data_IF_511219498049
#
_entry.id   IF_511219498049
#
_cell.length_a   1.000
_cell.length_b   1.000
_cell.length_c   1.000
_cell.angle_alpha   90.00
_cell.angle_beta   90.00
_cell.angle_gamma   90.00
#
_symmetry.space_group_name_H-M   'P 1'
#
loop_
_entity.id
_entity.type
_entity.pdbx_description
1 polymer ?
#
# COMPACT_ATOMS: atom_id res chain seq x y z
N UNK A 1 0.15 11.40 18.61
CA UNK A 1 0.58 11.17 17.10
C UNK A 1 -0.16 12.37 16.13
N UNK A 2 0.04 12.83 15.57
CA UNK A 2 -0.68 14.43 14.52
C UNK A 2 -1.20 13.05 13.64
N UNK A 3 -2.25 13.42 12.92
CA UNK A 3 -2.76 12.69 12.18
C UNK A 3 -2.20 12.61 10.82
N UNK A 4 -1.99 11.58 10.03
CA UNK A 4 -0.91 11.44 8.99
C UNK A 4 -1.38 12.25 7.78
N UNK A 5 -2.88 12.37 7.99
CA UNK A 5 -3.41 12.94 6.39
C UNK A 5 -3.05 14.63 6.89
N UNK A 6 -3.25 14.75 7.97
CA UNK A 6 -3.26 16.41 8.46
C UNK A 6 -1.98 16.64 8.11
N UNK A 7 -0.69 15.80 8.23
CA UNK A 7 0.57 16.62 7.69
C UNK A 7 0.86 16.19 6.49
N UNK A 8 0.27 15.35 6.14
CA UNK A 8 0.46 15.61 4.18
C UNK A 8 -0.11 16.60 3.78
N UNK A 9 -1.42 17.10 4.22
CA UNK A 9 -1.99 18.07 3.32
C UNK A 9 -1.44 19.58 3.90
N UNK A 10 -0.79 19.70 5.49
CA UNK A 10 -0.02 20.83 5.53
C UNK A 10 1.28 20.99 5.61
N UNK A 11 2.09 20.06 5.45
CA UNK A 11 3.48 20.18 5.34
C UNK A 11 4.47 20.90 6.13
N UNK A 12 3.84 22.09 5.50
CA UNK A 12 4.67 23.59 5.76
C UNK A 12 4.48 24.21 7.01
N UNK A 13 3.19 23.96 7.28
CA UNK A 13 2.47 24.62 8.56
C UNK A 13 2.97 23.91 9.87
N UNK A 14 3.04 22.15 9.72
CA UNK A 14 4.25 21.63 10.45
C UNK A 14 5.49 21.62 10.67
N UNK A 15 5.65 21.67 9.83
CA UNK A 15 7.27 22.20 9.81
C UNK A 15 7.73 23.59 10.18
N UNK A 16 7.16 24.67 10.06
CA UNK A 16 7.08 25.91 11.22
C UNK A 16 6.62 25.72 12.49
N UNK A 17 5.67 25.19 12.84
CA UNK A 17 4.99 24.62 13.98
C UNK A 17 6.27 23.83 15.07
N UNK A 18 6.74 23.00 14.13
CA UNK A 18 8.15 21.86 14.57
C UNK A 18 9.17 23.63 14.87
N UNK A 19 9.78 23.97 13.95
CA UNK A 19 10.73 24.73 14.36
C UNK A 19 10.53 26.15 14.99
N UNK A 20 9.13 26.86 15.49
CA UNK A 20 8.82 27.51 16.55
C UNK A 20 9.13 26.76 17.73
N UNK A 21 8.79 25.37 17.72
CA UNK A 21 9.22 24.51 19.22
C UNK A 21 10.89 24.39 19.49
N UNK A 22 11.28 24.85 18.53
CA UNK A 22 12.62 23.55 18.38
C UNK A 22 12.91 22.56 18.49
N UNK A 23 11.35 21.53 18.07
CA UNK A 23 11.70 20.27 17.44
C UNK A 23 12.06 19.92 16.50
N UNK A 24 13.37 18.99 15.89
CA UNK A 24 13.20 18.65 14.69
C UNK A 24 12.71 17.59 14.62
N UNK A 25 12.12 17.54 13.32
CA UNK A 25 11.55 16.12 12.78
C UNK A 25 11.84 16.12 10.85
N UNK A 26 12.24 15.18 10.59
CA UNK A 26 12.34 14.68 9.05
C UNK A 26 10.40 14.57 8.80
N UNK A 27 10.09 15.73 8.19
CA UNK A 27 9.10 15.88 7.91
C UNK A 27 9.24 15.20 6.36
N UNK A 28 10.37 15.54 5.33
CA UNK A 28 10.24 15.12 3.91
C UNK A 28 10.39 13.58 3.93
N UNK A 29 11.24 13.30 5.19
CA UNK A 29 10.90 11.68 4.73
C UNK A 29 10.01 10.92 5.32
N UNK A 30 9.56 11.43 6.48
CA UNK A 30 7.48 11.26 6.61
C UNK A 30 6.87 11.09 5.33
N UNK A 31 6.68 12.58 4.66
CA UNK A 31 6.13 12.65 3.76
C UNK A 31 6.37 11.59 2.49
N UNK A 32 7.30 11.08 2.36
CA UNK A 32 8.15 10.25 1.13
C UNK A 32 7.58 8.97 1.05
N UNK A 33 7.81 8.52 3.03
CA UNK A 33 7.35 7.27 3.27
C UNK A 33 5.83 6.62 3.00
N UNK A 34 5.15 7.93 3.32
CA UNK A 34 3.40 7.75 3.77
C UNK A 34 2.91 8.08 1.86
N UNK A 35 3.47 8.46 1.26
CA UNK A 35 3.09 8.42 -0.04
C UNK A 35 3.68 7.09 -0.75
N UNK A 36 4.65 6.39 -0.69
CA UNK A 36 5.08 5.26 -1.26
C UNK A 36 4.09 4.07 -0.54
N UNK A 37 3.65 4.32 0.99
CA UNK A 37 2.41 3.55 1.66
C UNK A 37 1.26 3.59 1.00
N UNK A 38 0.93 4.87 0.39
CA UNK A 38 -0.62 4.72 -0.20
C UNK A 38 -0.43 4.16 -1.45
N UNK A 39 0.74 4.24 -1.85
CA UNK A 39 0.66 4.08 -3.25
C UNK A 39 0.78 2.59 -3.20
N UNK A 40 1.57 1.88 -2.69
CA UNK A 40 1.24 0.06 -2.23
C UNK A 40 -0.21 -0.31 -1.98
N UNK A 41 -0.79 0.77 -0.99
CA UNK A 41 -2.04 0.50 -0.91
C UNK A 41 -3.06 0.32 -2.01
N UNK A 42 -2.73 1.34 -2.55
CA UNK A 42 -3.46 1.35 -4.05
C UNK A 42 -3.24 -0.06 -4.78
N UNK A 43 -2.29 0.15 -5.02
CA UNK A 43 -1.75 -1.10 -5.85
C UNK A 43 -2.19 -3.05 -5.28
N UNK A 44 -2.38 -3.01 -3.38
CA UNK A 44 -3.31 -4.14 -3.15
C UNK A 44 -4.30 -3.86 -3.36
N UNK A 45 -5.47 -3.14 -3.19
CA UNK A 45 -6.53 -2.98 -4.15
C UNK A 45 -6.72 -3.52 -5.57
N UNK A 46 -5.84 -3.07 -6.22
CA UNK A 46 -5.62 -3.26 -7.53
C UNK A 46 -5.65 -5.02 -7.79
N UNK A 47 -4.98 -5.56 -7.36
CA UNK A 47 -4.19 -6.91 -7.23
C UNK A 47 -5.57 -7.71 -6.75
N UNK A 48 -5.95 -7.22 -5.69
CA UNK A 48 -7.33 -8.04 -5.05
C UNK A 48 -8.15 -7.85 -5.86
N UNK A 49 -8.60 -6.88 -6.82
CA UNK A 49 -9.60 -6.68 -8.12
C UNK A 49 -9.29 -7.85 -8.74
N UNK A 50 -8.18 -7.42 -9.23
CA UNK A 50 -7.75 -9.06 -10.47
C UNK A 50 -7.44 -9.85 -10.09
N UNK A 51 -7.26 -10.63 -8.90
CA UNK A 51 -7.36 -11.95 -8.43
C UNK A 51 -9.28 -12.19 -8.14
N UNK A 52 -9.83 -11.44 -7.78
CA UNK A 52 -11.60 -11.69 -7.69
C UNK A 52 -12.04 -11.79 -9.30
N UNK A 53 -11.72 -11.15 -9.96
CA UNK A 53 -12.08 -11.20 -11.78
C UNK A 53 -11.89 -12.56 -12.26
N UNK A 54 -10.28 -13.01 -11.79
CA UNK A 54 -9.75 -13.92 -12.46
C UNK A 54 -10.51 -15.34 -11.42
N UNK A 55 -11.03 -15.36 -10.51
CA UNK A 55 -11.87 -16.15 -9.40
C UNK A 55 -13.34 -16.38 -10.18
N UNK A 56 -13.75 -15.12 -10.84
CA UNK A 56 -15.21 -15.11 -11.48
C UNK A 56 -14.96 -15.81 -12.48
N UNK A 57 -13.74 -16.10 -13.08
CA UNK A 57 -13.81 -16.34 -14.62
C UNK A 57 -13.16 -18.04 -14.58
N UNK A 58 -12.88 -18.69 -13.51
CA UNK A 58 -12.79 -20.02 -13.23
C UNK A 58 -13.74 -20.70 -13.72
N UNK A 59 -15.02 -20.48 -12.84
CA UNK A 59 -16.62 -20.70 -13.19
C UNK A 59 -17.04 -20.67 -15.35
N UNK A 60 -16.38 -19.71 -15.63
CA UNK A 60 -16.30 -19.75 -17.23
C UNK A 60 -15.52 -20.20 -17.68
N UNK A 61 -14.78 -21.09 -17.83
CA UNK A 61 -13.91 -22.09 -18.07
C UNK A 61 -14.14 -23.12 -19.15
N UNK A 62 -13.84 -22.99 -20.18
CA UNK A 62 -13.80 -24.37 -21.43
C UNK A 62 -13.82 -25.51 -21.11
N UNK A 63 -12.38 -25.26 -20.71
CA UNK A 63 -12.00 -26.76 -20.12
C UNK A 63 -10.79 -27.37 -19.00
N UNK A 64 -10.15 -27.84 -19.11
CA UNK A 64 -9.68 -28.24 -17.64
C UNK A 64 -8.70 -27.56 -17.63
N UNK A 65 -7.56 -27.45 -18.35
CA UNK A 65 -6.62 -27.11 -18.91
C UNK A 65 -6.62 -25.21 -18.56
N UNK A 66 -7.73 -24.38 -18.99
CA UNK A 66 -8.06 -23.37 -19.05
C UNK A 66 -8.20 -22.95 -17.51
N UNK A 67 -9.35 -24.03 -16.53
CA UNK A 67 -9.64 -23.78 -15.11
C UNK A 67 -7.76 -23.38 -14.15
N UNK A 68 -7.44 -24.76 -14.38
CA UNK A 68 -6.02 -24.82 -13.91
C UNK A 68 -5.20 -23.63 -13.98
N UNK A 69 -5.00 -23.12 -15.52
CA UNK A 69 -4.34 -21.79 -15.39
C UNK A 69 -4.66 -20.45 -14.92
N UNK A 70 -5.88 -20.40 -14.94
CA UNK A 70 -7.09 -19.64 -14.03
C UNK A 70 -6.88 -19.40 -12.59
N UNK A 71 -6.92 -20.84 -12.27
CA UNK A 71 -6.73 -20.97 -10.75
C UNK A 71 -5.02 -20.40 -10.49
N UNK A 72 -4.23 -21.28 -11.31
CA UNK A 72 -2.48 -20.52 -10.85
C UNK A 72 -2.20 -18.96 -10.99
N UNK A 73 -2.58 -18.47 -11.96
CA UNK A 73 -3.13 -16.17 -12.20
C UNK A 73 -3.84 -16.21 -10.84
N UNK A 74 -4.67 -16.85 -10.39
CA UNK A 74 -5.36 -16.12 -9.01
C UNK A 74 -4.81 -16.55 -7.82
N UNK A 75 -3.82 -17.45 -7.78
CA UNK A 75 -2.83 -18.10 -6.73
C UNK A 75 -1.46 -16.87 -7.06
N UNK A 76 -1.03 -16.90 -7.73
CA UNK A 76 -0.08 -15.50 -8.14
C UNK A 76 -0.38 -14.29 -8.06
N UNK A 77 -1.58 -13.75 -8.18
CA UNK A 77 -1.86 -12.33 -7.74
C UNK A 77 -2.03 -12.32 -6.22
N UNK A 78 -3.05 -13.44 -5.07
CA UNK A 78 -2.44 -13.55 -3.93
C UNK A 78 -1.23 -13.08 -2.96
N UNK A 79 0.07 -13.62 -3.89
CA UNK A 79 0.84 -14.05 -3.64
C UNK A 79 1.95 -12.63 -3.75
N UNK A 80 1.36 -12.42 -5.02
CA UNK A 80 1.78 -11.05 -5.13
C UNK A 80 0.82 -9.87 -4.37
N UNK A 81 0.41 -9.64 -4.11
CA UNK A 81 -0.96 -9.04 -2.81
C UNK A 81 -0.67 -8.68 -1.57
N UNK A 82 0.17 -10.46 -1.04
CA UNK A 82 0.45 -10.44 0.07
C UNK A 82 2.57 -9.85 0.06
N UNK A 83 2.94 -10.43 -0.72
CA UNK A 83 4.46 -9.63 -0.78
C UNK A 83 4.24 -7.98 -1.19
N UNK A 84 3.22 -6.93 -1.20
CA UNK A 84 3.31 -5.25 -1.23
C UNK A 84 2.44 -5.42 -0.07
N UNK A 85 1.65 -6.17 0.44
CA UNK A 85 1.17 -6.11 2.00
C UNK A 85 2.44 -6.03 3.03
N UNK A 86 3.48 -7.37 2.69
CA UNK A 86 4.62 -7.24 3.90
C UNK A 86 5.22 -5.67 3.16
N UNK A 87 5.33 -5.00 2.38
CA UNK A 87 6.07 -3.47 1.61
C UNK A 87 5.36 -2.67 2.86
N UNK A 88 4.39 -2.52 2.74
CA UNK A 88 3.35 -1.73 3.39
C UNK A 88 3.15 -1.42 5.23
N UNK A 89 3.53 -3.04 5.86
CA UNK A 89 4.27 -2.97 7.25
C UNK A 89 5.24 -2.77 7.40
N UNK A 90 6.26 -2.88 6.35
CA UNK A 90 7.42 -2.09 6.67
C UNK A 90 7.70 -0.81 6.56
N UNK A 91 6.78 -0.01 5.66
CA UNK A 91 6.98 0.88 5.77
C UNK A 91 6.11 1.74 6.90
N UNK A 92 5.22 0.85 7.21
CA UNK A 92 4.19 1.69 8.47
C UNK A 92 5.83 1.64 9.91
N UNK A 93 6.48 0.25 9.92
CA UNK A 93 7.31 -0.01 11.03
C UNK A 93 8.29 1.49 10.59
N UNK A 94 8.85 2.13 9.36
CA UNK A 94 9.57 3.19 9.28
C UNK A 94 9.05 4.78 9.69
N UNK A 95 7.39 4.51 9.24
CA UNK A 95 7.42 5.76 9.61
C UNK A 95 7.15 5.72 11.05
N UNK A 96 6.67 5.18 11.74
CA UNK A 96 6.19 5.26 13.35
C UNK A 96 7.05 6.10 14.36
N UNK A 97 8.50 5.61 13.81
CA UNK A 97 9.36 6.27 15.04
C UNK A 97 9.69 7.75 14.53
N UNK A 98 8.88 8.42 13.20
CA UNK A 98 9.39 9.88 12.78
C UNK A 98 8.38 10.81 13.13
#
# INVERSE_FOLDING_TARGET
MLDRKYILENVEEVERNCRDRGVVVDLQRFVQLEQQRRGKQAEVEQLNRQANEISKSIGKAQDAAQREARKEAGRQKREEKERVQAEIDRLETEIDPL
#
